data_IF_376553127330
#
_entry.id   IF_376553127330
#
_cell.length_a   1.000
_cell.length_b   1.000
_cell.length_c   1.000
_cell.angle_alpha   90.00
_cell.angle_beta   90.00
_cell.angle_gamma   90.00
#
_symmetry.space_group_name_H-M   'P 1'
#
loop_
_entity.id
_entity.type
_entity.pdbx_description
1 polymer ?
#
# COMPACT_ATOMS: atom_id res chain seq x y z
N UNK A 1 8.66 -9.82 -19.80
CA UNK A 1 7.11 -10.41 -18.69
C UNK A 1 7.44 -10.30 -17.48
N UNK A 2 7.34 -8.80 -16.70
CA UNK A 2 7.27 -8.57 -15.41
C UNK A 2 6.38 -8.97 -14.54
N UNK A 3 6.33 -9.71 -13.42
CA UNK A 3 5.52 -10.02 -12.61
C UNK A 3 5.30 -8.44 -11.83
N UNK A 4 4.11 -8.33 -12.22
CA UNK A 4 3.23 -7.15 -10.95
C UNK A 4 2.99 -7.00 -9.62
N UNK A 5 4.86 -6.50 -9.14
CA UNK A 5 4.60 -6.37 -7.49
C UNK A 5 3.63 -5.67 -6.86
N UNK A 6 2.37 -5.95 -7.36
CA UNK A 6 1.17 -5.79 -6.23
C UNK A 6 1.77 -6.45 -4.83
N UNK A 7 1.51 -5.24 -4.35
CA UNK A 7 1.61 -5.12 -2.59
C UNK A 7 0.85 -6.55 -2.12
N UNK A 8 1.14 -6.91 -1.56
CA UNK A 8 -0.09 -8.43 -1.64
C UNK A 8 -1.26 -7.51 -0.36
N UNK A 9 -2.81 -7.66 -0.66
CA UNK A 9 -3.22 -7.40 0.51
C UNK A 9 -3.28 -8.04 1.39
N UNK A 10 -3.71 -7.44 2.68
CA UNK A 10 -2.93 -8.13 3.92
C UNK A 10 -3.34 -9.76 3.98
N UNK A 11 -2.47 -11.34 3.78
CA UNK A 11 -2.71 -11.96 3.46
C UNK A 11 -4.02 -12.93 4.85
N UNK A 12 -4.56 -13.85 3.76
CA UNK A 12 -5.50 -14.62 4.97
C UNK A 12 -4.90 -14.73 6.60
N UNK A 13 -3.96 -15.50 6.27
CA UNK A 13 -2.86 -15.65 7.28
C UNK A 13 -3.51 -14.30 8.53
N UNK A 14 -2.42 -13.24 7.37
CA UNK A 14 -2.34 -12.18 8.66
C UNK A 14 -3.63 -11.70 8.95
N UNK A 15 -4.40 -11.91 8.46
CA UNK A 15 -6.24 -11.17 8.66
C UNK A 15 -6.63 -12.48 9.63
N UNK A 16 -6.51 -13.01 9.48
CA UNK A 16 -6.94 -14.44 11.11
C UNK A 16 -6.35 -13.99 12.00
N UNK A 17 -4.65 -13.70 12.08
CA UNK A 17 -3.63 -13.19 13.56
C UNK A 17 -4.36 -11.74 13.63
N UNK A 18 -4.35 -10.74 12.75
CA UNK A 18 -5.24 -9.66 13.61
C UNK A 18 -6.36 -9.34 13.98
N UNK A 19 -7.15 -10.99 13.60
CA UNK A 19 -8.75 -11.00 14.46
C UNK A 19 -8.22 -11.81 15.21
N UNK A 20 -7.65 -12.51 15.43
CA UNK A 20 -6.98 -13.02 16.67
C UNK A 20 -6.87 -12.04 18.00
N UNK A 21 -5.98 -11.39 18.30
CA UNK A 21 -5.70 -10.53 18.60
C UNK A 21 -5.82 -9.28 18.67
N UNK A 22 -6.97 -8.79 18.04
CA UNK A 22 -8.38 -8.02 18.19
C UNK A 22 -9.54 -8.71 18.80
N UNK A 23 -9.75 -9.66 18.67
CA UNK A 23 -10.42 -10.54 19.94
C UNK A 23 -9.79 -10.61 21.41
N UNK A 24 -8.55 -11.47 21.33
CA UNK A 24 -7.89 -11.22 23.29
C UNK A 24 -7.92 -9.99 23.59
N UNK A 25 -7.57 -8.83 22.48
CA UNK A 25 -7.75 -7.39 23.64
C UNK A 25 -8.90 -6.96 23.80
N UNK A 26 -9.98 -7.40 23.26
CA UNK A 26 -11.35 -7.65 23.45
C UNK A 26 -11.99 -8.39 24.84
N UNK A 27 -11.04 -9.85 25.32
CA UNK A 27 -11.06 -10.56 26.55
C UNK A 27 -11.86 -11.72 25.85
N UNK A 28 -11.49 -11.57 24.15
CA UNK A 28 -12.18 -13.24 24.41
C UNK A 28 -13.61 -12.63 23.10
N UNK A 29 -13.98 -13.66 22.51
CA UNK A 29 -15.14 -14.12 21.30
C UNK A 29 -16.38 -13.75 22.07
N UNK A 30 -16.40 -13.89 23.59
CA UNK A 30 -17.56 -13.90 24.24
C UNK A 30 -17.87 -12.30 24.56
N UNK A 31 -16.70 -11.68 25.30
CA UNK A 31 -16.31 -10.15 25.73
C UNK A 31 -16.93 -9.48 24.66
N UNK A 32 -16.11 -9.68 23.45
CA UNK A 32 -15.98 -9.23 22.48
C UNK A 32 -17.73 -8.97 21.31
N UNK A 33 -17.99 -10.31 21.23
CA UNK A 33 -19.60 -9.96 20.83
C UNK A 33 -20.43 -9.15 21.37
N UNK A 34 -20.23 -8.68 22.95
CA UNK A 34 -21.18 -7.38 23.91
C UNK A 34 -20.71 -6.15 22.70
N UNK A 35 -19.30 -6.11 22.36
CA UNK A 35 -19.07 -4.79 21.61
C UNK A 35 -19.35 -4.42 20.45
N UNK A 36 -19.58 -5.50 19.66
CA UNK A 36 -20.55 -5.38 18.21
C UNK A 36 -21.44 -6.06 18.20
N UNK A 37 -22.17 -5.64 16.65
CA UNK A 37 -23.37 -6.27 16.08
C UNK A 37 -22.93 -7.44 15.85
N UNK A 38 -22.14 -9.07 15.95
CA UNK A 38 -21.53 -9.89 15.48
C UNK A 38 -21.68 -11.69 16.28
N UNK A 39 -22.22 -12.28 16.56
CA UNK A 39 -22.01 -13.53 17.44
C UNK A 39 -20.71 -14.31 17.78
N UNK A 40 -20.27 -14.82 18.83
CA UNK A 40 -18.95 -15.27 19.07
C UNK A 40 -18.66 -16.66 18.25
N UNK A 41 -19.61 -17.11 17.06
CA UNK A 41 -19.38 -18.01 16.36
C UNK A 41 -18.97 -17.22 15.24
N UNK A 42 -19.65 -16.15 14.97
CA UNK A 42 -18.85 -15.26 14.13
C UNK A 42 -17.25 -14.61 13.68
N UNK A 43 -17.03 -14.18 15.16
CA UNK A 43 -15.94 -13.95 15.49
C UNK A 43 -14.41 -14.73 15.04
N UNK A 44 -15.13 -16.14 15.71
CA UNK A 44 -14.03 -17.16 15.77
C UNK A 44 -13.78 -17.77 13.91
N UNK A 45 -14.95 -17.39 13.60
CA UNK A 45 -14.73 -17.96 12.07
C UNK A 45 -13.70 -16.63 11.67
N UNK A 46 -13.50 -15.41 11.72
CA UNK A 46 -12.70 -14.23 11.32
C UNK A 46 -11.39 -14.82 11.60
N UNK A 47 -11.26 -15.75 12.80
CA UNK A 47 -9.72 -16.22 13.39
C UNK A 47 -9.52 -17.64 12.24
N UNK A 48 -10.13 -17.76 11.32
CA UNK A 48 -9.90 -19.19 10.78
C UNK A 48 -8.86 -18.77 9.49
N UNK A 49 -7.80 -18.93 9.20
CA UNK A 49 -6.87 -19.01 8.05
C UNK A 49 -7.33 -19.73 6.78
N UNK A 50 -8.05 -20.51 6.99
CA UNK A 50 -8.66 -21.46 6.28
C UNK A 50 -9.59 -21.17 5.36
N UNK A 51 -10.02 -20.15 5.69
CA UNK A 51 -11.84 -19.29 5.16
C UNK A 51 -11.71 -18.22 4.67
N UNK A 52 -10.64 -17.96 3.80
CA UNK A 52 -10.66 -16.75 2.94
C UNK A 52 -11.71 -15.90 3.03
N UNK A 53 -13.41 -16.91 2.73
CA UNK A 53 -14.13 -16.29 2.21
C UNK A 53 -14.80 -15.40 3.59
N UNK A 54 -14.68 -15.42 4.93
CA UNK A 54 -14.55 -14.72 6.10
C UNK A 54 -14.00 -13.82 6.42
N UNK A 55 -13.99 -12.82 5.90
CA UNK A 55 -13.48 -11.52 6.23
C UNK A 55 -14.00 -10.72 7.30
N UNK A 56 -13.13 -10.29 8.32
CA UNK A 56 -14.22 -8.82 9.37
C UNK A 56 -14.65 -7.50 8.69
N UNK A 57 -15.71 -7.41 8.68
CA UNK A 57 -16.51 -6.10 8.23
C UNK A 57 -15.73 -5.10 9.45
N UNK A 58 -15.39 -3.88 8.07
CA UNK A 58 -14.98 -2.43 8.98
C UNK A 58 -15.99 -1.57 9.80
N UNK A 59 -17.05 -2.06 9.93
CA UNK A 59 -17.98 -1.65 10.87
C UNK A 59 -17.51 -2.07 12.45
N UNK A 60 -17.40 -3.70 11.99
CA UNK A 60 -17.48 -4.54 13.46
C UNK A 60 -15.48 -4.27 14.11
N UNK A 61 -14.59 -4.04 13.09
CA UNK A 61 -13.35 -3.63 13.38
C UNK A 61 -13.23 -2.55 14.51
N UNK A 62 -13.79 -1.63 13.84
CA UNK A 62 -13.86 -0.06 14.32
C UNK A 62 -14.89 -0.32 15.52
N UNK A 63 -15.90 -0.93 15.70
CA UNK A 63 -16.61 -0.97 17.23
C UNK A 63 -15.57 -1.72 18.07
N UNK A 64 -14.76 -2.88 17.89
CA UNK A 64 -13.82 -4.03 18.76
C UNK A 64 -12.91 -2.87 19.23
N UNK A 65 -12.26 -2.14 18.27
CA UNK A 65 -11.30 -1.19 18.28
C UNK A 65 -11.21 0.14 19.48
N UNK A 66 -12.82 0.39 19.29
CA UNK A 66 -13.36 1.34 20.28
C UNK A 66 -13.65 0.78 21.29
N UNK A 67 -14.21 -0.29 21.62
CA UNK A 67 -14.07 -1.30 22.60
C UNK A 67 -12.72 -1.72 23.46
N UNK A 68 -11.58 -2.04 22.70
CA UNK A 68 -10.59 -2.49 23.77
C UNK A 68 -9.77 -1.27 23.77
N UNK A 69 -9.84 -0.35 23.19
CA UNK A 69 -9.11 1.32 22.98
C UNK A 69 -7.45 1.29 22.21
N UNK A 70 -7.64 -0.30 21.21
CA UNK A 70 -6.44 -0.28 20.25
C UNK A 70 -6.76 -0.08 18.87
N UNK A 71 -5.75 0.17 18.43
CA UNK A 71 -6.10 0.37 16.98
C UNK A 71 -5.31 -0.80 15.96
N UNK A 72 -5.67 -2.24 16.45
CA UNK A 72 -4.71 -2.98 15.79
C UNK A 72 -4.57 -3.74 14.18
N UNK A 73 -6.09 -3.49 13.49
CA UNK A 73 -6.38 -3.23 12.08
C UNK A 73 -6.01 -2.09 11.61
N UNK A 74 -6.59 -1.22 12.28
CA UNK A 74 -6.32 0.35 11.47
C UNK A 74 -4.47 0.63 11.27
N UNK A 75 -3.97 0.47 12.93
CA UNK A 75 -2.43 0.51 12.34
C UNK A 75 -1.92 -0.49 11.31
N UNK A 76 -1.96 -1.40 11.43
CA UNK A 76 -1.93 -2.62 10.38
C UNK A 76 -2.44 -2.39 9.79
N UNK A 77 -3.15 -1.62 8.96
CA UNK A 77 -3.68 -1.19 7.54
C UNK A 77 -2.77 0.26 6.98
N UNK A 78 -2.69 0.98 8.37
CA UNK A 78 -1.45 2.12 7.95
C UNK A 78 -0.45 2.19 8.03
N UNK A 79 0.39 1.03 8.42
CA UNK A 79 1.75 0.60 7.86
C UNK A 79 1.72 -0.15 6.45
N UNK A 80 0.70 -0.96 6.04
CA UNK A 80 0.86 -1.27 4.89
C UNK A 80 1.04 0.00 3.57
N UNK A 81 0.09 0.82 4.16
CA UNK A 81 0.37 2.23 3.60
C UNK A 81 1.39 3.28 3.45
N UNK A 82 2.31 2.52 4.59
CA UNK A 82 3.46 3.76 5.07
C UNK A 82 4.21 3.78 3.34
N UNK A 83 4.71 4.75 2.66
CA UNK A 83 5.33 5.03 1.95
C UNK A 83 6.93 4.41 2.13
N UNK A 84 7.42 3.54 1.68
CA UNK A 84 8.89 2.51 1.41
C UNK A 84 9.61 3.87 2.12
N UNK A 85 10.39 4.07 2.80
CA UNK A 85 11.30 5.17 2.80
C UNK A 85 12.46 5.15 1.43
N UNK A 86 12.35 6.28 1.07
CA UNK A 86 12.77 6.26 -0.45
C UNK A 86 14.35 6.58 0.06
N UNK A 87 15.06 5.22 -0.14
CA UNK A 87 16.78 5.61 -0.04
C UNK A 87 17.43 5.83 -0.84
N UNK A 88 17.79 7.06 -1.56
CA UNK A 88 18.76 7.50 -2.47
C UNK A 88 19.27 8.77 -2.52
N UNK A 89 20.20 8.97 -3.12
CA UNK A 89 20.64 10.49 -3.47
C UNK A 89 19.97 11.22 -4.90
N UNK A 90 19.41 12.03 -4.42
CA UNK A 90 18.44 13.08 -5.27
C UNK A 90 18.81 12.96 -6.59
N UNK A 91 20.03 12.86 -7.15
CA UNK A 91 20.94 12.88 -7.98
C UNK A 91 20.96 11.77 -8.37
N UNK A 92 21.00 10.52 -8.32
CA UNK A 92 20.75 9.33 -8.66
C UNK A 92 19.67 9.07 -9.20
N UNK A 93 18.51 9.76 -8.45
CA UNK A 93 16.93 9.16 -8.58
C UNK A 93 16.18 10.40 -9.63
N UNK A 94 17.08 11.36 -10.36
CA UNK A 94 16.95 12.33 -11.22
C UNK A 94 17.40 11.88 -12.05
N UNK A 95 18.89 10.75 -12.31
CA UNK A 95 18.98 9.83 -13.79
C UNK A 95 18.35 9.39 -13.81
N UNK A 96 17.50 8.05 -13.18
CA UNK A 96 17.04 7.46 -12.66
C UNK A 96 15.55 8.34 -13.59
N UNK A 97 14.96 8.98 -13.04
CA UNK A 97 13.73 10.01 -13.83
C UNK A 97 13.83 9.86 -15.41
N UNK A 98 15.22 10.57 -15.67
CA UNK A 98 15.70 11.04 -17.42
C UNK A 98 15.51 9.67 -18.10
N UNK A 99 16.15 8.58 -17.15
CA UNK A 99 16.44 7.40 -18.08
C UNK A 99 15.23 6.66 -18.37
N UNK A 100 14.04 6.45 -17.18
CA UNK A 100 12.52 5.67 -17.82
C UNK A 100 11.87 6.64 -19.27
N UNK A 101 12.03 8.06 -18.50
CA UNK A 101 11.29 8.95 -19.72
C UNK A 101 11.79 8.87 -20.60
N UNK A 102 13.24 8.80 -20.84
CA UNK A 102 13.88 8.52 -22.60
C UNK A 102 13.40 6.83 -23.21
N UNK A 103 12.90 6.08 -21.93
CA UNK A 103 12.62 4.63 -22.47
C UNK A 103 11.03 4.60 -22.76
N UNK A 104 10.48 5.52 -22.29
CA UNK A 104 9.07 5.50 -22.61
C UNK A 104 9.44 6.21 -24.34
N UNK A 105 9.68 6.99 -24.80
CA UNK A 105 9.94 7.91 -25.49
C UNK A 105 10.62 6.89 -26.87
N UNK A 106 11.94 5.84 -26.61
CA UNK A 106 11.99 4.52 -26.89
C UNK A 106 10.79 3.55 -27.60
N UNK A 107 10.40 3.13 -26.65
CA UNK A 107 9.04 2.22 -26.88
C UNK A 107 8.01 3.19 -27.74
N UNK A 108 7.68 4.02 -27.62
CA UNK A 108 7.21 4.80 -28.46
C UNK A 108 7.44 5.15 -30.09
N UNK A 109 8.65 5.49 -30.47
CA UNK A 109 9.33 5.58 -31.75
C UNK A 109 8.74 3.95 -32.26
N UNK A 110 9.56 2.63 -31.06
CA UNK A 110 9.49 1.90 -31.97
C UNK A 110 7.82 1.41 -32.33
N UNK A 111 7.34 1.61 -31.19
CA UNK A 111 6.09 1.18 -31.68
C UNK A 111 5.05 1.83 -33.02
N UNK A 112 5.79 2.77 -33.20
CA UNK A 112 5.68 3.79 -34.61
C UNK A 112 5.94 3.77 -36.43
N UNK A 113 6.97 2.46 -35.56
CA UNK A 113 7.90 2.55 -36.51
C UNK A 113 7.51 1.15 -37.90
N UNK A 114 6.69 0.86 -38.43
CA UNK A 114 5.49 0.03 -38.52
C UNK A 114 4.35 1.29 -39.53
N UNK A 115 4.22 2.34 -38.65
CA UNK A 115 2.91 3.25 -39.27
C UNK A 115 1.59 2.93 -38.13
N UNK A 116 1.65 1.80 -37.35
CA UNK A 116 0.58 0.90 -36.68
C UNK A 116 0.91 1.07 -35.27
N UNK A 117 -0.54 1.43 -34.51
CA UNK A 117 -0.29 0.83 -33.32
C UNK A 117 -0.90 -0.45 -32.94
N UNK A 118 -0.52 -1.73 -32.14
CA UNK A 118 -1.07 -2.78 -31.90
C UNK A 118 -1.75 -2.46 -30.34
N UNK A 119 -2.10 -3.50 -30.30
CA UNK A 119 -2.63 -3.61 -28.70
C UNK A 119 -1.56 -3.72 -27.67
N UNK A 120 -0.51 -4.93 -28.06
CA UNK A 120 0.68 -5.10 -27.59
C UNK A 120 1.86 -3.86 -27.60
N UNK A 121 1.62 -2.85 -28.61
CA UNK A 121 2.76 -1.56 -28.42
C UNK A 121 1.70 -0.72 -27.14
N UNK A 122 0.13 -0.53 -27.11
CA UNK A 122 -0.01 0.13 -25.98
C UNK A 122 -0.05 -0.58 -24.71
N UNK A 123 0.22 -2.08 -24.51
CA UNK A 123 0.39 -2.44 -23.63
C UNK A 123 1.83 -2.46 -23.04
N UNK A 124 3.05 -1.89 -24.00
CA UNK A 124 4.02 -2.08 -23.46
C UNK A 124 4.86 -0.09 -23.21
N UNK A 125 3.71 0.45 -23.87
CA UNK A 125 3.94 2.10 -23.95
C UNK A 125 3.32 2.31 -22.30
N UNK A 126 1.99 1.38 -21.82
CA UNK A 126 1.93 1.38 -20.88
C UNK A 126 2.36 1.54 -19.61
N UNK A 127 3.57 0.09 -19.95
CA UNK A 127 4.47 -0.35 -18.84
C UNK A 127 5.41 0.60 -18.64
N UNK A 128 6.33 1.48 -19.82
CA UNK A 128 7.09 2.22 -20.11
C UNK A 128 6.29 3.90 -18.98
N UNK A 129 5.58 4.17 -19.54
CA UNK A 129 4.20 5.18 -18.77
C UNK A 129 4.32 5.20 -16.58
N UNK A 130 4.05 3.41 -16.46
CA UNK A 130 4.39 3.38 -14.96
C UNK A 130 5.38 3.33 -14.50
N UNK A 131 6.27 3.05 -15.45
CA UNK A 131 7.77 2.86 -14.72
C UNK A 131 8.43 4.49 -14.39
N UNK A 132 8.45 5.41 -15.55
CA UNK A 132 8.60 6.28 -15.57
C UNK A 132 7.36 7.49 -14.06
N UNK A 133 6.47 6.86 -14.12
CA UNK A 133 5.83 7.67 -12.96
C UNK A 133 6.20 6.89 -11.63
N UNK A 134 6.47 6.14 -11.53
CA UNK A 134 7.30 5.42 -10.45
C UNK A 134 8.86 6.06 -9.78
N UNK A 135 9.32 6.21 -10.99
CA UNK A 135 10.71 6.93 -10.88
C UNK A 135 10.01 8.54 -10.31
N UNK A 136 9.34 9.17 -11.20
CA UNK A 136 8.72 10.47 -10.00
C UNK A 136 8.57 10.61 -8.92
N UNK A 137 7.65 9.70 -8.89
CA UNK A 137 7.12 9.59 -7.35
C UNK A 137 8.28 9.39 -6.03
N UNK A 138 9.48 7.87 -6.44
CA UNK A 138 10.59 8.80 -5.72
C UNK A 138 11.54 10.15 -5.55
N UNK A 139 11.49 10.53 -6.50
CA UNK A 139 11.80 11.69 -6.76
C UNK A 139 11.15 12.83 -5.78
N UNK A 140 9.97 12.54 -5.73
CA UNK A 140 8.73 13.69 -5.18
C UNK A 140 9.10 13.33 -3.57
N UNK A 141 9.16 11.95 -3.15
CA UNK A 141 9.38 11.43 -1.69
C UNK A 141 10.70 11.96 -1.54
N UNK A 142 11.78 12.12 -1.75
CA UNK A 142 13.07 12.42 -1.27
C UNK A 142 13.03 14.45 -1.20
N UNK A 143 12.26 14.51 -2.08
CA UNK A 143 12.13 16.04 -1.83
C UNK A 143 11.31 16.54 -0.87
N UNK A 144 10.40 15.66 -0.49
CA UNK A 144 9.17 15.97 0.59
C UNK A 144 9.79 15.65 2.18
N UNK A 145 10.71 14.54 1.66
CA UNK A 145 11.73 14.61 3.08
C UNK A 145 13.10 15.43 3.34
N UNK A 146 13.46 15.83 2.25
CA UNK A 146 14.45 16.72 2.27
C UNK A 146 13.87 18.12 3.01
N UNK A 147 13.04 18.51 2.41
CA UNK A 147 12.03 19.67 3.00
C UNK A 147 11.60 19.53 4.38
N UNK A 148 10.91 18.79 4.75
CA UNK A 148 10.93 18.50 6.24
C UNK A 148 12.00 18.59 7.04
N UNK A 149 12.98 17.76 6.63
CA UNK A 149 14.31 17.69 7.27
C UNK A 149 15.47 19.22 7.32
N UNK A 150 14.89 20.52 6.46
CA UNK A 150 15.53 21.41 6.25
C UNK A 150 14.90 22.75 7.12
N UNK A 151 15.52 23.07 8.21
CA UNK A 151 14.58 23.87 9.50
C UNK A 151 14.57 24.98 8.15
N UNK A 152 13.42 25.68 8.53
CA UNK A 152 12.92 27.13 7.67
C UNK A 152 13.91 28.41 8.44
N UNK A 153 14.97 29.02 7.68
CA UNK A 153 15.71 29.89 8.50
C UNK A 153 15.08 30.84 8.83
N UNK A 154 14.88 31.07 10.34
CA UNK A 154 14.53 32.11 10.89
C UNK A 154 14.82 33.59 10.12
N UNK A 155 14.29 34.38 9.19
CA UNK A 155 14.36 35.70 8.43
C UNK A 155 15.01 36.66 10.45
N UNK A 156 15.80 36.63 10.66
CA UNK A 156 16.19 37.75 11.19
C UNK A 156 15.29 39.30 10.96
N UNK A 157 14.74 39.73 11.68
CA UNK A 157 13.88 41.02 12.38
C UNK A 157 15.10 41.82 12.66
#
# INVERSE_FOLDING_TARGET
>A
MGYRTYKPAISHREHARLAELLIDANGGTLEASRACRVSPGVLSTYQNPNRPECTMPADVIADLEKACGEGIYSVAIAELQKPQPITGCLKELAFDLAQESMDVVAVVREALADGRLSNNDLDAIAAAERDAEQALERVRGVRRAIEAASPTPRRAA
#
